data_IF_180633794906
#
_entry.id   IF_180633794906
#
_cell.length_a   1.000
_cell.length_b   1.000
_cell.length_c   1.000
_cell.angle_alpha   90.00
_cell.angle_beta   90.00
_cell.angle_gamma   90.00
#
_symmetry.space_group_name_H-M   'P 1'
#
loop_
_entity.id
_entity.type
_entity.pdbx_description
1 polymer ?
#
# COMPACT_ATOMS: atom_id res chain seq x y z
N UNK A 1 5.20 -3.46 30.14
CA UNK A 1 5.70 -2.76 29.03
C UNK A 1 4.65 -4.15 27.95
N UNK A 2 4.06 -3.35 27.17
CA UNK A 2 2.89 -4.54 25.98
C UNK A 2 4.68 -3.97 24.84
N UNK A 3 4.64 -5.16 24.49
CA UNK A 3 5.84 -4.97 23.80
C UNK A 3 5.59 -4.09 22.54
N UNK A 4 6.84 -3.95 22.17
CA UNK A 4 6.23 -2.41 21.23
C UNK A 4 6.00 -3.05 19.90
N UNK A 5 6.25 -4.47 19.18
CA UNK A 5 6.01 -4.84 18.19
C UNK A 5 4.29 -4.76 18.09
N UNK A 6 4.10 -5.59 19.20
CA UNK A 6 2.00 -5.96 19.53
C UNK A 6 1.57 -4.68 19.24
N UNK A 7 2.22 -3.34 19.70
CA UNK A 7 1.63 -1.97 19.32
C UNK A 7 1.36 -2.03 17.70
N UNK A 8 2.90 -2.39 17.24
CA UNK A 8 3.02 -1.96 15.93
C UNK A 8 2.15 -2.77 15.36
N UNK A 9 1.72 -3.75 15.21
CA UNK A 9 0.88 -5.23 14.64
C UNK A 9 -0.63 -4.72 14.92
N UNK A 10 -0.87 -4.37 16.36
CA UNK A 10 -2.48 -4.25 16.44
C UNK A 10 -2.84 -2.90 15.43
N UNK A 11 -1.74 -1.85 15.64
CA UNK A 11 -1.96 -0.34 14.13
C UNK A 11 -2.07 -1.18 12.99
N UNK A 12 -1.02 -2.03 12.55
CA UNK A 12 -1.19 -3.03 11.16
C UNK A 12 -2.73 -3.59 10.49
N UNK A 13 -2.98 -4.63 11.67
CA UNK A 13 -3.85 -5.08 11.74
C UNK A 13 -5.41 -4.64 11.39
N UNK A 14 -5.73 -3.28 12.36
CA UNK A 14 -6.68 -2.57 11.82
C UNK A 14 -6.75 -1.24 10.95
N UNK A 15 -5.43 -1.22 10.50
CA UNK A 15 -5.65 -0.49 8.68
C UNK A 15 -5.56 -1.42 7.88
N UNK A 16 -4.97 -2.52 7.95
CA UNK A 16 -5.63 -3.66 6.94
C UNK A 16 -6.64 -3.75 7.04
N UNK A 17 -7.71 -3.51 8.06
CA UNK A 17 -9.20 -4.27 8.41
C UNK A 17 -9.81 -3.45 7.64
N UNK A 18 -9.62 -1.67 7.78
CA UNK A 18 -9.77 -0.46 6.88
C UNK A 18 -10.17 -0.62 6.20
N UNK A 19 -8.91 -0.55 5.03
CA UNK A 19 -8.66 -0.99 3.95
C UNK A 19 -8.64 -1.67 3.14
N UNK A 20 -8.95 -3.32 2.95
CA UNK A 20 -8.90 -4.61 2.85
C UNK A 20 -9.64 -5.85 2.94
N UNK A 21 -10.21 -5.13 4.48
CA UNK A 21 -10.99 -6.19 5.17
C UNK A 21 -10.90 -6.98 6.43
N UNK A 22 -11.49 -7.53 6.82
CA UNK A 22 -10.91 -8.66 7.76
C UNK A 22 -10.18 -9.67 7.46
N UNK A 23 -10.36 -10.40 6.42
CA UNK A 23 -9.63 -11.44 5.70
C UNK A 23 -8.26 -11.47 5.72
N UNK A 24 -7.88 -10.27 4.86
CA UNK A 24 -7.02 -9.60 4.42
C UNK A 24 -5.91 -9.46 5.79
N UNK A 25 -6.48 -8.71 6.43
CA UNK A 25 -6.11 -8.17 8.19
C UNK A 25 -5.69 -9.24 9.42
N UNK A 26 -6.13 -10.62 8.95
CA UNK A 26 -6.04 -11.88 9.39
C UNK A 26 -4.76 -12.34 8.77
N UNK A 27 -4.92 -12.49 7.06
CA UNK A 27 -3.78 -13.18 6.74
C UNK A 27 -2.39 -12.68 6.88
N UNK A 28 -2.19 -11.57 7.21
CA UNK A 28 -1.00 -10.41 7.27
C UNK A 28 -0.23 -10.39 8.52
N UNK A 29 -1.68 -9.44 9.82
CA UNK A 29 -0.95 -9.39 10.44
C UNK A 29 -2.38 -9.47 11.46
N UNK A 30 -2.54 -11.38 11.69
CA UNK A 30 -2.74 -11.77 12.86
C UNK A 30 -1.47 -12.37 13.56
N UNK A 31 -1.94 -12.44 14.88
CA UNK A 31 -1.11 -13.22 15.94
C UNK A 31 0.39 -14.13 15.46
N UNK A 32 -0.21 -14.93 15.09
CA UNK A 32 0.19 -15.85 14.17
C UNK A 32 1.00 -15.78 12.95
N UNK A 33 0.74 -14.77 12.07
CA UNK A 33 1.20 -14.68 10.69
C UNK A 33 1.85 -13.16 10.70
N UNK A 34 2.28 -12.95 11.82
CA UNK A 34 2.44 -11.56 11.82
C UNK A 34 4.28 -11.29 11.22
N UNK A 35 4.19 -10.53 10.34
CA UNK A 35 5.96 -9.67 9.38
C UNK A 35 5.41 -8.38 9.15
N UNK A 36 6.21 -7.94 9.80
CA UNK A 36 6.16 -6.93 9.83
C UNK A 36 6.38 -5.82 7.79
N UNK A 37 7.04 -6.88 7.69
CA UNK A 37 7.67 -6.42 6.07
C UNK A 37 6.62 -7.12 5.15
N UNK A 38 5.83 -8.28 5.94
CA UNK A 38 4.49 -8.67 5.19
C UNK A 38 3.34 -7.81 5.08
N UNK A 39 2.83 -7.34 6.42
CA UNK A 39 2.17 -6.57 6.44
C UNK A 39 1.83 -5.16 6.03
N UNK A 40 3.45 -4.35 6.08
CA UNK A 40 4.04 -3.03 4.84
C UNK A 40 3.65 -3.09 3.83
N UNK A 41 3.86 -4.10 3.10
CA UNK A 41 3.71 -4.55 1.69
C UNK A 41 2.36 -4.84 1.09
N UNK A 42 1.92 -5.31 2.29
CA UNK A 42 -0.02 -6.06 2.04
C UNK A 42 -0.53 -4.15 2.08
N UNK A 43 -0.10 -3.16 2.98
CA UNK A 43 -0.87 -2.01 3.60
C UNK A 43 -0.61 -1.34 2.25
N UNK A 44 0.51 -1.17 1.49
CA UNK A 44 1.45 -0.79 0.92
C UNK A 44 0.02 -0.72 -0.57
N UNK A 45 0.05 -2.10 -1.14
CA UNK A 45 -0.93 -2.56 -1.93
C UNK A 45 -1.92 -2.01 -1.89
N UNK A 46 -2.79 -2.48 -0.88
CA UNK A 46 -4.13 -2.54 -0.51
C UNK A 46 -4.67 -0.49 -0.34
N UNK A 47 -3.59 0.08 0.02
CA UNK A 47 -3.57 1.39 0.65
C UNK A 47 -4.20 2.00 -0.83
N UNK A 48 -3.47 1.84 -2.12
CA UNK A 48 -3.23 2.34 -3.66
C UNK A 48 -4.46 1.33 -4.26
N UNK A 49 -4.92 0.27 -3.69
CA UNK A 49 -5.80 -0.53 -4.58
C UNK A 49 -7.82 0.74 -4.20
N UNK A 50 -7.62 0.57 -2.59
CA UNK A 50 -8.62 1.63 -2.03
C UNK A 50 -8.33 3.19 -2.60
N UNK A 51 -7.21 3.97 -2.61
CA UNK A 51 -7.38 5.40 -3.41
C UNK A 51 -8.05 4.98 -4.51
N UNK A 52 -7.52 3.88 -5.37
CA UNK A 52 -8.60 3.79 -6.98
C UNK A 52 -9.52 3.64 -6.84
N UNK A 53 -10.50 2.79 -6.13
CA UNK A 53 -11.45 2.73 -5.82
C UNK A 53 -11.97 4.20 -5.07
N UNK A 54 -12.27 4.52 -4.49
CA UNK A 54 -12.89 5.57 -4.07
C UNK A 54 -12.34 7.21 -4.82
N UNK A 55 -10.98 7.27 -5.32
CA UNK A 55 -10.91 8.69 -5.74
C UNK A 55 -10.48 8.19 -7.30
N UNK A 56 -11.02 7.48 -8.18
CA UNK A 56 -10.48 6.64 -9.62
C UNK A 56 -10.11 7.99 -10.95
N UNK A 57 -10.75 9.55 -10.42
CA UNK A 57 -10.38 10.33 -11.28
C UNK A 57 -8.69 10.51 -10.98
N UNK A 58 -8.74 10.75 -9.83
CA UNK A 58 -7.26 11.48 -8.57
C UNK A 58 -6.82 10.59 -9.24
N UNK A 59 -6.91 9.06 -9.25
CA UNK A 59 -5.68 8.17 -9.53
C UNK A 59 -5.22 7.94 -11.06
N UNK A 60 -6.56 7.85 -11.71
CA UNK A 60 -6.13 8.66 -13.37
C UNK A 60 -5.35 9.60 -14.03
N UNK A 61 -5.57 10.43 -13.61
CA UNK A 61 -4.84 11.66 -13.36
C UNK A 61 -3.04 10.98 -12.88
N UNK A 62 -2.90 11.01 -11.76
CA UNK A 62 -2.09 10.83 -11.21
C UNK A 62 -1.01 9.32 -12.28
N UNK A 63 -1.43 8.78 -12.64
CA UNK A 63 -0.97 7.38 -13.48
C UNK A 63 -0.85 8.27 -14.79
N UNK A 64 -1.57 9.13 -15.25
CA UNK A 64 -1.01 9.53 -16.79
C UNK A 64 0.06 10.64 -16.59
N UNK A 65 0.11 11.16 -14.97
CA UNK A 65 1.46 12.32 -14.53
C UNK A 65 2.75 11.41 -14.96
N UNK A 66 2.60 10.48 -14.14
CA UNK A 66 3.31 9.52 -14.06
C UNK A 66 4.40 9.11 -15.44
N UNK A 67 3.30 8.44 -16.14
CA UNK A 67 3.50 7.89 -17.78
C UNK A 67 4.49 8.96 -18.27
N UNK A 68 3.45 10.57 -18.42
CA UNK A 68 4.18 11.25 -19.27
C UNK A 68 5.88 12.17 -18.57
N UNK A 69 5.88 11.37 -17.38
CA UNK A 69 7.24 11.69 -16.83
C UNK A 69 8.10 10.76 -17.02
N UNK A 70 7.87 9.41 -16.52
CA UNK A 70 8.72 8.07 -17.49
C UNK A 70 8.72 8.30 -18.40
N UNK A 71 8.15 8.76 -19.84
CA UNK A 71 8.43 8.78 -21.00
C UNK A 71 9.68 10.14 -21.41
N UNK A 72 9.53 10.84 -20.45
CA UNK A 72 10.20 12.11 -20.56
C UNK A 72 11.50 11.64 -20.13
N UNK A 73 12.00 11.01 -19.18
CA UNK A 73 12.89 9.92 -18.54
C UNK A 73 13.57 8.88 -20.02
N UNK A 74 12.47 8.32 -20.68
CA UNK A 74 12.86 7.21 -21.81
C UNK A 74 13.74 8.10 -22.49
N UNK A 75 13.01 9.45 -22.90
CA UNK A 75 13.29 10.08 -24.38
C UNK A 75 14.65 10.76 -23.77
N UNK A 76 14.72 11.28 -22.36
CA UNK A 76 16.37 11.91 -22.38
C UNK A 76 17.62 10.98 -22.40
N UNK A 77 17.00 9.91 -21.96
CA UNK A 77 17.82 8.50 -21.90
C UNK A 77 18.55 8.51 -23.17
N UNK A 78 17.65 8.02 -24.33
CA UNK A 78 17.84 8.49 -25.55
C UNK A 78 18.48 9.38 -26.35
N UNK A 79 18.43 10.42 -26.00
CA UNK A 79 18.56 11.35 -26.97
C UNK A 79 20.03 12.07 -26.02
N UNK A 80 20.24 11.34 -25.01
CA UNK A 80 21.84 12.26 -24.50
C UNK A 80 22.32 11.22 -24.03
#
# INVERSE_FOLDING_TARGET
MIDHEEEVRRKDYELLKEIAGDEVANRYASKENYSMRRAGFAIQRYSVVNFAKRSPLDFTMITIVALLLGFIFIWKYFTY
#
